data_IF_131367565098
#
_entry.id   IF_131367565098
#
_cell.length_a   1.000
_cell.length_b   1.000
_cell.length_c   1.000
_cell.angle_alpha   90.00
_cell.angle_beta   90.00
_cell.angle_gamma   90.00
#
_symmetry.space_group_name_H-M   'P 1'
#
loop_
_entity.id
_entity.type
_entity.pdbx_description
1 polymer ?
#
# COMPACT_ATOMS: atom_id res chain seq x y z
N UNK A 1 -31.21 -64.98 -54.80
CA UNK A 1 -31.03 -64.83 -53.90
C UNK A 1 -30.18 -64.09 -53.17
N UNK A 2 -30.13 -62.95 -53.38
CA UNK A 2 -29.20 -61.85 -53.08
C UNK A 2 -29.22 -61.66 -51.68
N UNK A 3 -28.35 -61.75 -50.47
CA UNK A 3 -28.52 -60.99 -49.50
C UNK A 3 -27.50 -59.76 -49.48
N UNK A 4 -28.35 -58.23 -49.29
CA UNK A 4 -27.57 -56.83 -49.61
C UNK A 4 -27.00 -56.94 -48.29
N UNK A 5 -25.56 -57.07 -48.31
CA UNK A 5 -25.11 -56.48 -47.43
C UNK A 5 -25.17 -54.81 -47.20
N UNK A 6 -25.72 -54.18 -46.44
CA UNK A 6 -25.20 -52.83 -45.95
C UNK A 6 -24.19 -52.87 -45.33
N UNK A 7 -23.06 -52.03 -45.29
CA UNK A 7 -21.91 -51.85 -44.61
C UNK A 7 -22.79 -50.71 -43.41
N UNK A 8 -22.18 -50.97 -42.45
CA UNK A 8 -22.95 -49.50 -42.02
C UNK A 8 -21.64 -48.73 -41.72
N UNK A 9 -21.76 -47.42 -42.28
CA UNK A 9 -20.93 -46.37 -42.07
C UNK A 9 -20.66 -45.93 -40.67
N UNK A 10 -19.34 -46.23 -40.56
CA UNK A 10 -18.98 -46.37 -39.48
C UNK A 10 -18.46 -44.43 -39.46
N UNK A 11 -19.39 -43.12 -38.99
CA UNK A 11 -19.26 -42.24 -38.67
C UNK A 11 -17.89 -41.90 -38.10
N UNK A 12 -16.72 -41.80 -37.95
CA UNK A 12 -16.04 -41.33 -37.48
C UNK A 12 -16.23 -39.96 -36.91
N UNK A 13 -16.53 -39.58 -36.03
CA UNK A 13 -17.02 -38.54 -34.48
C UNK A 13 -15.39 -38.25 -34.75
N UNK A 14 -14.81 -37.14 -34.94
CA UNK A 14 -13.92 -36.41 -34.48
C UNK A 14 -14.06 -35.79 -33.43
N UNK A 15 -14.37 -36.42 -32.05
CA UNK A 15 -14.14 -35.65 -31.03
C UNK A 15 -13.07 -34.49 -30.76
N UNK A 16 -12.82 -33.26 -31.48
CA UNK A 16 -11.94 -32.35 -31.54
C UNK A 16 -12.66 -32.03 -29.31
N UNK A 17 -11.51 -32.67 -28.82
CA UNK A 17 -11.54 -32.51 -27.34
C UNK A 17 -10.75 -31.08 -27.45
N UNK A 18 -11.25 -29.96 -27.65
CA UNK A 18 -10.56 -28.44 -27.38
C UNK A 18 -10.04 -28.15 -25.88
N UNK A 19 -8.54 -28.84 -25.54
CA UNK A 19 -8.30 -28.56 -24.22
C UNK A 19 -7.86 -26.66 -24.56
N UNK A 20 -9.07 -26.04 -23.99
CA UNK A 20 -9.20 -24.48 -23.69
C UNK A 20 -7.65 -24.30 -22.49
N UNK A 21 -6.76 -24.15 -22.13
CA UNK A 21 -6.00 -23.75 -21.91
C UNK A 21 -6.99 -23.00 -20.62
N UNK A 22 -6.92 -23.07 -19.29
CA UNK A 22 -7.55 -22.73 -18.41
C UNK A 22 -6.16 -21.37 -18.08
N UNK A 23 -6.38 -20.91 -18.59
CA UNK A 23 -5.54 -19.35 -18.25
C UNK A 23 -6.21 -18.80 -17.07
N UNK A 24 -5.26 -19.99 -15.62
CA UNK A 24 -5.28 -19.51 -14.40
C UNK A 24 -4.43 -18.23 -14.44
N UNK A 25 -5.07 -16.64 -14.62
CA UNK A 25 -4.65 -15.57 -14.43
C UNK A 25 -3.76 -15.42 -12.97
N UNK A 26 -2.44 -15.80 -13.47
CA UNK A 26 -1.58 -15.28 -12.77
C UNK A 26 -1.61 -14.02 -12.25
N UNK A 27 -2.65 -13.50 -11.19
CA UNK A 27 -2.57 -12.23 -10.73
C UNK A 27 -0.65 -11.89 -10.24
N UNK A 28 -0.36 -11.29 -12.12
CA UNK A 28 0.81 -10.59 -11.61
C UNK A 28 0.64 -9.83 -10.65
N UNK A 29 1.07 -9.32 -9.65
CA UNK A 29 1.11 -8.56 -8.51
C UNK A 29 1.46 -7.53 -8.99
N UNK A 30 0.83 -6.41 -9.61
CA UNK A 30 0.47 -5.39 -10.41
C UNK A 30 2.26 -4.73 -10.16
N UNK A 31 2.46 -4.39 -11.55
CA UNK A 31 3.47 -3.36 -12.03
C UNK A 31 3.74 -2.62 -10.78
N UNK A 32 4.53 -1.89 -10.28
CA UNK A 32 4.70 -0.73 -9.23
C UNK A 32 4.62 0.47 -9.64
N UNK A 33 3.42 0.76 -8.80
CA UNK A 33 2.61 2.47 -8.75
C UNK A 33 3.86 3.47 -8.55
N UNK A 34 3.95 4.37 -9.51
CA UNK A 34 5.12 5.25 -9.21
C UNK A 34 4.41 6.63 -9.58
N UNK A 35 5.53 7.36 -8.59
CA UNK A 35 4.77 8.81 -7.69
C UNK A 35 2.99 9.00 -7.58
N UNK A 36 2.71 8.05 -6.50
CA UNK A 36 1.37 7.45 -6.07
C UNK A 36 1.02 8.52 -5.09
N UNK A 37 0.01 8.51 -4.53
CA UNK A 37 -0.93 9.69 -3.97
C UNK A 37 -1.78 9.13 -3.69
N UNK A 38 -2.07 8.00 -2.21
CA UNK A 38 -3.33 7.51 -1.41
C UNK A 38 -4.13 8.54 0.02
N UNK A 39 -5.06 8.77 -0.39
CA UNK A 39 -5.77 9.19 1.13
C UNK A 39 -6.06 8.21 2.08
N UNK A 40 -6.35 8.54 3.04
CA UNK A 40 -6.57 7.40 3.98
C UNK A 40 -8.14 8.75 4.69
N UNK A 41 -9.07 7.72 5.08
CA UNK A 41 -10.41 8.62 5.46
C UNK A 41 -10.56 7.84 6.94
N UNK A 42 -11.11 9.07 7.37
CA UNK A 42 -11.43 8.90 8.75
C UNK A 42 -13.54 8.45 8.60
N UNK A 43 -13.69 8.25 9.91
CA UNK A 43 -15.14 7.50 10.12
C UNK A 43 -16.04 8.22 9.85
N UNK A 44 -15.73 9.84 9.87
CA UNK A 44 -16.13 11.25 9.68
C UNK A 44 -16.59 11.20 7.72
N UNK A 45 -15.95 10.70 6.89
CA UNK A 45 -15.55 10.52 5.64
C UNK A 45 -14.24 11.37 5.32
N UNK A 46 -14.17 12.31 6.38
CA UNK A 46 -13.01 13.38 5.84
C UNK A 46 -11.20 12.33 5.81
N UNK A 47 -10.88 12.96 4.87
CA UNK A 47 -9.66 12.56 4.41
C UNK A 47 -8.79 13.34 6.33
N UNK A 48 -7.73 12.10 6.70
CA UNK A 48 -7.12 12.14 7.83
C UNK A 48 -5.46 12.08 7.85
N UNK A 49 -5.31 11.11 6.38
CA UNK A 49 -4.13 11.16 6.27
C UNK A 49 -3.68 10.93 4.66
N UNK A 50 -2.73 11.72 4.31
CA UNK A 50 -2.40 11.12 2.76
C UNK A 50 -0.67 10.32 2.90
N UNK A 51 -1.03 9.59 1.72
CA UNK A 51 0.45 8.58 1.78
C UNK A 51 1.06 9.13 0.53
N UNK A 52 2.41 9.29 0.13
CA UNK A 52 2.84 9.50 -1.25
C UNK A 52 4.15 8.40 -0.99
N UNK A 53 4.60 8.59 -2.13
CA UNK A 53 5.87 7.90 -2.54
C UNK A 53 6.09 7.54 -3.84
N UNK A 54 7.22 7.94 -4.25
CA UNK A 54 8.33 7.18 -5.62
C UNK A 54 7.64 6.05 -5.87
N UNK A 55 7.74 5.38 -5.97
CA UNK A 55 7.55 4.04 -5.79
C UNK A 55 6.40 3.08 -5.06
N UNK A 56 5.35 2.32 -5.17
CA UNK A 56 4.86 1.38 -4.13
C UNK A 56 4.17 0.28 -5.29
N UNK A 57 5.18 -1.03 -4.18
CA UNK A 57 4.98 -2.53 -4.82
C UNK A 57 4.56 -3.76 -4.07
N UNK A 58 3.60 -3.96 -4.17
CA UNK A 58 2.63 -4.71 -3.51
C UNK A 58 3.55 -5.76 -2.97
N UNK A 59 3.48 -6.47 -2.13
CA UNK A 59 4.44 -7.90 -1.53
C UNK A 59 3.06 -8.94 -1.62
N UNK A 60 2.05 -8.53 -1.22
CA UNK A 60 0.62 -9.19 -1.15
C UNK A 60 -0.36 -8.63 -1.35
N UNK A 61 -1.20 -8.66 -1.17
CA UNK A 61 -3.02 -8.05 -0.72
C UNK A 61 -3.03 -7.18 -0.12
N UNK A 62 -2.25 -7.73 1.39
CA UNK A 62 -2.15 -6.45 2.37
C UNK A 62 -1.40 -5.44 2.57
N UNK A 63 -0.17 -6.05 2.02
CA UNK A 63 1.43 -5.21 2.36
C UNK A 63 2.18 -4.67 1.22
N UNK A 64 2.00 -3.87 1.10
CA UNK A 64 3.13 -3.34 0.39
C UNK A 64 4.98 -2.27 0.37
N UNK A 65 5.26 -2.51 -0.05
CA UNK A 65 6.68 -1.08 0.25
C UNK A 65 6.81 -0.43 -0.38
N UNK A 66 6.67 0.29 -0.12
CA UNK A 66 6.84 2.31 -0.22
C UNK A 66 8.43 2.70 0.02
N UNK A 67 8.87 3.17 -1.75
CA UNK A 67 9.99 3.89 -1.58
C UNK A 67 9.78 5.23 -1.20
N UNK A 68 10.67 6.20 -0.53
CA UNK A 68 10.88 7.69 -0.64
C UNK A 68 9.45 8.26 -0.01
N UNK A 69 8.62 7.11 1.23
CA UNK A 69 7.58 7.30 1.51
C UNK A 69 7.49 8.78 2.35
N UNK A 70 6.45 9.76 2.02
CA UNK A 70 6.14 10.42 2.79
C UNK A 70 4.61 10.86 3.40
N UNK A 71 4.47 10.84 4.13
CA UNK A 71 3.18 10.27 5.09
C UNK A 71 2.89 11.84 5.79
N UNK A 72 1.32 12.38 4.93
CA UNK A 72 1.13 13.75 5.75
C UNK A 72 -0.26 13.79 6.72
N UNK A 73 -0.07 13.96 7.89
CA UNK A 73 -1.13 14.09 8.64
C UNK A 73 -1.40 15.18 8.57
N UNK A 74 -3.06 15.36 8.57
CA UNK A 74 -4.29 16.26 8.70
C UNK A 74 -4.33 17.03 9.75
N UNK A 75 -4.57 18.16 10.09
CA UNK A 75 -5.41 18.64 11.37
C UNK A 75 -6.84 18.25 11.64
N UNK A 76 -7.59 17.06 10.25
CA UNK A 76 -8.99 16.81 10.92
C UNK A 76 -10.22 17.50 10.66
N UNK A 77 -11.05 17.44 10.99
CA UNK A 77 -12.71 17.85 10.46
C UNK A 77 -12.65 18.64 8.95
N UNK A 78 -12.30 17.88 8.01
CA UNK A 78 -12.14 18.51 6.72
C UNK A 78 -11.20 19.51 6.35
N UNK A 79 -10.17 19.82 7.20
CA UNK A 79 -9.26 20.22 6.98
C UNK A 79 -8.25 19.85 6.08
N UNK A 80 -7.27 21.00 4.85
CA UNK A 80 -6.05 19.95 4.07
C UNK A 80 -4.74 20.71 4.63
N UNK A 81 -4.89 21.26 5.95
CA UNK A 81 -3.83 21.68 6.39
C UNK A 81 -3.07 20.61 7.06
N UNK A 82 -1.96 20.23 6.80
CA UNK A 82 -1.07 19.29 6.75
C UNK A 82 -0.23 19.72 8.59
N UNK A 83 -1.02 18.78 9.35
CA UNK A 83 -0.07 19.22 10.61
C UNK A 83 0.96 18.52 11.31
N UNK A 84 1.30 17.42 10.46
CA UNK A 84 2.73 16.78 10.87
C UNK A 84 2.71 16.13 9.29
N UNK A 85 4.39 16.29 9.34
CA UNK A 85 4.92 15.19 7.98
C UNK A 85 5.84 13.96 8.58
N UNK A 86 5.29 13.33 7.71
CA UNK A 86 6.87 11.93 8.69
C UNK A 86 7.30 11.81 7.49
N UNK A 87 8.92 11.56 6.93
CA UNK A 87 9.62 11.09 5.70
C UNK A 87 10.51 9.59 6.11
N UNK A 88 10.21 8.67 5.51
CA UNK A 88 11.17 7.68 5.35
C UNK A 88 11.94 7.14 4.02
N UNK A 89 12.94 6.73 3.75
CA UNK A 89 13.36 6.22 2.69
C UNK A 89 12.47 5.50 2.27
N UNK A 90 12.26 3.96 3.10
CA UNK A 90 11.60 3.06 2.54
C UNK A 90 10.57 2.42 4.07
N UNK A 91 9.35 2.10 3.68
CA UNK A 91 8.16 1.79 4.46
C UNK A 91 7.59 0.67 4.07
N UNK A 92 7.20 -0.50 4.67
CA UNK A 92 6.35 -1.31 4.49
C UNK A 92 4.94 -0.87 5.32
N UNK A 93 3.66 -0.69 4.45
CA UNK A 93 2.84 -0.41 4.56
C UNK A 93 1.67 -1.47 4.64
N UNK A 94 1.30 -1.70 5.60
CA UNK A 94 -0.47 -2.74 5.83
C UNK A 94 -1.60 -1.82 5.57
N UNK A 95 -2.07 -1.93 4.43
CA UNK A 95 -2.90 -1.58 3.67
C UNK A 95 -4.50 -1.34 4.70
N UNK A 96 -4.68 -2.79 4.77
CA UNK A 96 -5.99 -2.88 5.55
C UNK A 96 -5.82 -2.69 6.93
N UNK A 97 -4.83 -2.38 7.62
CA UNK A 97 -4.31 -2.24 9.02
C UNK A 97 -4.26 -0.55 9.32
N UNK A 98 -4.29 -0.10 8.48
CA UNK A 98 -4.25 1.38 8.57
C UNK A 98 -2.55 1.55 9.10
N UNK A 99 -1.85 0.88 9.16
CA UNK A 99 -0.27 0.68 9.56
C UNK A 99 1.45 0.64 8.81
N UNK A 100 2.12 1.45 9.20
CA UNK A 100 3.53 1.54 8.28
C UNK A 100 4.69 1.23 9.54
N UNK A 101 4.96 0.66 8.96
CA UNK A 101 6.84 0.68 9.80
C UNK A 101 7.82 0.61 8.73
N UNK A 102 8.92 0.65 9.51
CA UNK A 102 10.58 0.85 8.60
C UNK A 102 11.55 0.37 10.01
N UNK A 103 12.61 0.24 9.38
CA UNK A 103 13.71 0.07 9.94
C UNK A 103 15.02 0.88 9.59
N UNK A 104 14.91 1.87 8.79
CA UNK A 104 15.63 2.67 8.27
C UNK A 104 15.40 4.10 9.03
N UNK A 105 15.67 5.47 8.65
CA UNK A 105 15.32 6.77 9.37
C UNK A 105 14.06 7.33 9.00
N UNK A 106 13.37 7.69 10.20
CA UNK A 106 12.17 8.21 9.97
C UNK A 106 12.60 9.52 10.80
N UNK A 107 11.71 10.60 9.58
CA UNK A 107 12.14 12.24 9.81
C UNK A 107 10.60 12.72 10.16
N UNK A 108 10.21 13.54 11.02
CA UNK A 108 8.75 13.70 11.92
C UNK A 108 9.39 15.32 11.68
N UNK A 109 8.22 16.17 10.89
CA UNK A 109 7.95 17.32 10.97
C UNK A 109 6.61 18.10 11.62
N UNK A 110 7.02 18.81 12.17
CA UNK A 110 5.57 19.58 13.32
C UNK A 110 5.79 20.98 12.71
N UNK A 111 4.79 22.17 13.15
CA UNK A 111 5.05 23.30 13.13
C UNK A 111 6.00 23.60 13.86
N UNK A 112 6.63 23.32 15.07
CA UNK A 112 7.42 24.10 15.84
C UNK A 112 8.76 22.97 16.49
N UNK A 113 8.25 21.66 15.43
CA UNK A 113 9.36 20.69 16.10
C UNK A 113 9.84 19.86 14.77
N UNK A 114 10.66 19.14 15.35
CA UNK A 114 11.78 18.02 14.44
C UNK A 114 12.37 17.04 15.32
N UNK A 115 11.29 15.61 14.85
CA UNK A 115 11.67 14.56 15.64
C UNK A 115 12.23 13.42 14.26
N UNK A 116 13.58 12.94 14.88
CA UNK A 116 14.53 12.01 13.72
C UNK A 116 14.77 11.09 15.01
N UNK A 117 14.83 9.87 13.80
CA UNK A 117 15.29 8.28 14.52
C UNK A 117 15.17 7.21 13.72
N UNK A 118 15.04 5.80 14.16
CA UNK A 118 15.25 4.90 12.91
C UNK A 118 14.25 3.50 14.10
N UNK A 119 14.21 2.57 13.13
CA UNK A 119 12.97 1.69 13.47
C UNK A 119 11.74 2.16 14.14
N UNK A 120 10.90 2.48 13.16
CA UNK A 120 9.22 3.26 13.57
C UNK A 120 8.31 2.52 13.36
N UNK A 121 7.45 2.89 13.68
CA UNK A 121 6.13 2.51 13.86
C UNK A 121 5.06 3.16 13.45
N UNK A 122 3.96 3.24 13.36
CA UNK A 122 2.82 4.56 12.98
C UNK A 122 1.03 3.77 12.65
N UNK A 123 0.44 3.71 13.78
CA UNK A 123 -0.47 3.38 13.67
C UNK A 123 -1.34 4.55 13.29
N UNK A 124 -2.72 4.25 12.69
CA UNK A 124 -3.62 5.23 11.71
C UNK A 124 -4.81 5.48 12.67
N UNK A 125 -5.31 4.39 13.23
CA UNK A 125 -6.29 3.87 13.63
C UNK A 125 -5.87 5.22 15.28
N UNK A 126 -4.89 4.96 15.77
CA UNK A 126 -4.63 5.62 17.14
C UNK A 126 -3.75 6.74 16.96
N UNK A 127 -3.47 7.53 15.36
CA UNK A 127 -2.66 8.26 14.84
C UNK A 127 -1.66 8.42 16.14
N UNK A 128 -0.41 7.23 16.12
CA UNK A 128 0.56 7.43 17.14
C UNK A 128 1.68 6.50 16.12
N UNK A 129 2.84 7.42 16.74
CA UNK A 129 4.10 6.91 15.81
C UNK A 129 4.57 6.58 17.08
N UNK A 130 5.61 5.50 17.36
CA UNK A 130 6.83 5.00 17.83
C UNK A 130 7.81 4.85 17.05
N UNK A 131 8.82 5.59 17.86
CA UNK A 131 10.60 5.19 17.25
C UNK A 131 11.11 4.79 18.37
N UNK A 132 11.98 3.31 17.98
CA UNK A 132 12.43 2.82 19.03
C UNK A 132 14.16 2.93 19.12
N UNK A 133 14.78 3.67 18.37
CA UNK A 133 16.38 3.79 18.01
C UNK A 133 16.61 5.47 17.50
N UNK A 134 17.72 5.96 18.55
CA UNK A 134 18.15 6.86 17.83
C UNK A 134 17.64 8.06 17.83
N UNK A 135 16.19 8.41 19.01
CA UNK A 135 15.36 9.08 18.87
C UNK A 135 16.10 10.50 19.25
N UNK A 136 16.05 11.79 18.08
CA UNK A 136 16.16 12.95 18.56
C UNK A 136 15.00 14.10 18.27
N UNK A 137 15.10 15.01 19.20
CA UNK A 137 13.91 16.06 19.29
C UNK A 137 14.73 17.46 18.95
N UNK A 138 14.29 18.06 18.10
CA UNK A 138 14.66 19.90 18.15
C UNK A 138 13.66 20.27 17.65
N UNK A 139 13.56 21.74 18.71
CA UNK A 139 12.36 22.54 18.76
C UNK A 139 13.05 23.51 17.94
N UNK A 140 12.07 24.44 17.55
CA UNK A 140 12.59 25.71 16.88
C UNK A 140 12.66 26.64 18.29
N UNK A 141 13.83 27.69 17.79
CA UNK A 141 14.31 28.70 18.81
C UNK A 141 13.06 29.29 19.41
N UNK A 142 11.79 29.73 18.47
CA UNK A 142 10.76 30.64 18.43
C UNK A 142 9.59 29.88 19.40
N UNK A 143 9.88 28.78 20.40
CA UNK A 143 8.86 28.09 20.90
C UNK A 143 9.28 29.28 23.06
N UNK A 144 7.93 29.96 22.59
CA UNK A 144 7.75 30.63 24.09
C UNK A 144 6.47 29.66 25.10
N UNK A 145 7.85 28.96 26.15
CA UNK A 145 6.95 28.29 26.89
C UNK A 145 6.41 28.84 27.79
N UNK A 146 5.47 28.89 27.72
CA UNK A 146 4.15 29.69 28.72
C UNK A 146 4.00 29.25 30.36
#
# INVERSE_FOLDING_TARGET
MNPNFSKPLILWLLTLAGHLPAAYGQIQLGAPLKDFTIPGFGDDGFPTWILKGKQLQHMDEANAMVQKMRLQILAGKGSREVETDLYSPTAQVHLRENRAHGKQSLSILGDHFQITGREWQWDGDSRTVKILHSVKVTFDENLQFF
#
